data_IF_840177465019
#
_entry.id   IF_840177465019
#
_cell.length_a   1.000
_cell.length_b   1.000
_cell.length_c   1.000
_cell.angle_alpha   90.00
_cell.angle_beta   90.00
_cell.angle_gamma   90.00
#
_symmetry.space_group_name_H-M   'P 1'
#
loop_
_entity.id
_entity.type
_entity.pdbx_description
1 polymer ?
2 non-polymer ?
3 water ?
#
# COMPACT_ATOMS: atom_id res chain seq x y z
N UNK A 4 -18.33 -7.22 18.36
CA UNK A 4 -18.33 -5.80 17.90
C UNK A 4 -18.04 -5.79 16.39
N UNK A 5 -18.24 -4.62 15.79
CA UNK A 5 -18.25 -4.46 14.34
C UNK A 5 -17.31 -3.34 13.90
N UNK A 6 -16.26 -3.12 14.71
CA UNK A 6 -15.28 -2.12 14.38
C UNK A 6 -14.65 -2.31 13.00
N UNK A 7 -14.36 -3.53 12.58
CA UNK A 7 -13.76 -3.72 11.24
C UNK A 7 -14.71 -3.22 10.15
N UNK A 8 -15.96 -3.63 10.29
CA UNK A 8 -17.00 -3.26 9.36
C UNK A 8 -17.25 -1.76 9.30
N UNK A 9 -17.46 -1.12 10.44
CA UNK A 9 -17.67 0.33 10.35
C UNK A 9 -16.45 1.14 9.89
N UNK A 10 -15.27 0.71 10.32
CA UNK A 10 -14.02 1.27 9.87
C UNK A 10 -13.96 1.24 8.35
N UNK A 11 -14.22 0.07 7.77
CA UNK A 11 -14.21 -0.13 6.32
C UNK A 11 -15.26 0.69 5.54
N UNK A 12 -16.43 0.88 6.15
CA UNK A 12 -17.48 1.72 5.54
C UNK A 12 -16.96 3.15 5.33
N UNK A 13 -16.06 3.58 6.20
CA UNK A 13 -15.49 4.93 6.16
C UNK A 13 -14.21 4.98 5.34
N UNK A 14 -14.16 4.16 4.27
CA UNK A 14 -13.08 4.12 3.34
C UNK A 14 -13.61 4.18 1.92
N UNK A 15 -12.73 4.44 0.92
CA UNK A 15 -13.18 4.42 -0.48
C UNK A 15 -13.47 3.05 -1.08
N UNK A 16 -13.24 1.97 -0.35
CA UNK A 16 -13.44 0.64 -0.93
C UNK A 16 -13.77 -0.36 0.17
N UNK A 17 -15.06 -0.40 0.51
CA UNK A 17 -15.53 -1.19 1.62
C UNK A 17 -15.11 -2.65 1.51
N UNK A 18 -15.36 -3.28 0.37
CA UNK A 18 -15.15 -4.75 0.26
C UNK A 18 -13.66 -5.12 0.32
N UNK A 19 -12.81 -4.30 -0.31
CA UNK A 19 -11.40 -4.50 -0.29
C UNK A 19 -10.84 -4.34 1.14
N UNK A 20 -11.30 -3.30 1.82
CA UNK A 20 -10.91 -3.03 3.22
C UNK A 20 -11.28 -4.23 4.09
N UNK A 21 -12.50 -4.71 3.89
CA UNK A 21 -13.06 -5.69 4.78
C UNK A 21 -12.31 -7.01 4.63
N UNK A 22 -12.14 -7.49 3.41
CA UNK A 22 -11.44 -8.78 3.21
C UNK A 22 -9.96 -8.69 3.60
N UNK A 23 -9.37 -7.51 3.41
CA UNK A 23 -7.98 -7.30 3.76
C UNK A 23 -7.78 -7.34 5.27
N UNK A 24 -8.59 -6.59 6.02
CA UNK A 24 -8.49 -6.57 7.49
C UNK A 24 -8.78 -7.91 8.12
N UNK A 25 -9.84 -8.59 7.66
CA UNK A 25 -10.18 -9.92 8.18
C UNK A 25 -9.14 -11.01 7.90
N UNK A 26 -8.28 -10.84 6.91
CA UNK A 26 -7.26 -11.81 6.63
C UNK A 26 -6.16 -11.83 7.66
N UNK A 27 -6.10 -10.80 8.50
CA UNK A 27 -5.11 -10.72 9.58
C UNK A 27 -5.74 -11.00 10.93
N UNK A 28 -5.16 -11.95 11.65
CA UNK A 28 -5.77 -12.35 12.93
C UNK A 28 -5.84 -11.21 13.98
N UNK A 29 -5.03 -10.17 13.81
CA UNK A 29 -5.11 -9.00 14.73
C UNK A 29 -6.41 -8.21 14.63
N UNK A 30 -7.23 -8.48 13.63
CA UNK A 30 -8.48 -7.77 13.46
C UNK A 30 -9.60 -8.19 14.42
N UNK A 31 -9.44 -9.34 15.07
CA UNK A 31 -10.49 -9.83 16.00
C UNK A 31 -10.64 -8.89 17.16
N UNK A 32 -9.54 -8.39 17.68
CA UNK A 32 -9.59 -7.53 18.87
C UNK A 32 -8.97 -6.17 18.68
N UNK A 33 -8.35 -5.95 17.52
CA UNK A 33 -7.58 -4.74 17.31
C UNK A 33 -8.42 -3.49 17.33
N UNK A 34 -7.83 -2.42 17.85
CA UNK A 34 -8.39 -1.06 17.74
C UNK A 34 -8.06 -0.46 16.39
N UNK A 35 -8.46 0.78 16.14
CA UNK A 35 -8.30 1.36 14.83
C UNK A 35 -6.81 1.50 14.47
N UNK A 36 -5.95 1.78 15.45
CA UNK A 36 -4.52 1.86 15.16
C UNK A 36 -4.00 0.52 14.63
N UNK A 37 -4.44 -0.55 15.27
CA UNK A 37 -4.09 -1.89 14.84
C UNK A 37 -4.61 -2.20 13.45
N UNK A 38 -5.84 -1.80 13.18
CA UNK A 38 -6.40 -1.95 11.86
C UNK A 38 -5.57 -1.22 10.79
N UNK A 39 -5.14 0.00 11.11
CA UNK A 39 -4.24 0.74 10.22
C UNK A 39 -2.91 -0.02 10.00
N UNK A 40 -2.31 -0.53 11.07
CA UNK A 40 -1.11 -1.35 10.98
C UNK A 40 -1.30 -2.59 10.09
N UNK A 41 -2.46 -3.28 10.20
CA UNK A 41 -2.79 -4.36 9.27
C UNK A 41 -2.80 -3.88 7.80
N UNK A 42 -3.43 -2.73 7.54
CA UNK A 42 -3.52 -2.20 6.20
C UNK A 42 -2.12 -1.85 5.66
N UNK A 43 -1.25 -1.28 6.50
CA UNK A 43 0.12 -0.98 6.07
C UNK A 43 0.83 -2.27 5.64
N UNK A 44 0.72 -3.33 6.43
CA UNK A 44 1.30 -4.61 6.07
C UNK A 44 0.75 -5.20 4.79
N UNK A 45 -0.54 -5.04 4.50
CA UNK A 45 -1.09 -5.52 3.23
C UNK A 45 -0.55 -4.72 2.02
N UNK A 46 -0.41 -3.40 2.17
CA UNK A 46 0.27 -2.59 1.13
C UNK A 46 1.71 -3.10 0.93
N UNK A 47 2.44 -3.29 2.02
CA UNK A 47 3.81 -3.79 1.92
C UNK A 47 3.91 -5.12 1.16
N UNK A 48 2.98 -6.02 1.46
CA UNK A 48 2.97 -7.34 0.81
C UNK A 48 2.82 -7.21 -0.70
N UNK A 49 1.92 -6.31 -1.17
CA UNK A 49 1.72 -6.08 -2.58
C UNK A 49 2.94 -5.35 -3.17
N UNK A 50 3.49 -4.38 -2.44
CA UNK A 50 4.69 -3.62 -2.89
C UNK A 50 5.94 -4.52 -2.99
N UNK A 51 6.07 -5.46 -2.05
CA UNK A 51 7.13 -6.46 -2.05
C UNK A 51 7.00 -7.28 -3.36
N UNK A 52 5.77 -7.65 -3.69
CA UNK A 52 5.51 -8.43 -4.92
C UNK A 52 5.84 -7.65 -6.18
N UNK A 53 5.40 -6.40 -6.22
CA UNK A 53 5.67 -5.50 -7.31
C UNK A 53 7.19 -5.34 -7.49
N UNK A 54 7.91 -5.11 -6.41
CA UNK A 54 9.35 -4.91 -6.51
C UNK A 54 10.10 -6.13 -7.08
N UNK A 55 9.79 -7.34 -6.64
CA UNK A 55 10.42 -8.51 -7.25
C UNK A 55 9.95 -8.73 -8.67
N UNK A 56 8.67 -8.49 -8.94
CA UNK A 56 8.20 -8.66 -10.29
C UNK A 56 9.00 -7.79 -11.30
N UNK A 57 9.18 -6.53 -10.93
CA UNK A 57 10.04 -5.60 -11.69
C UNK A 57 11.45 -6.13 -11.89
N UNK A 58 12.09 -6.57 -10.81
CA UNK A 58 13.45 -7.09 -10.90
C UNK A 58 13.52 -8.30 -11.83
N UNK A 59 12.51 -9.14 -11.77
CA UNK A 59 12.46 -10.32 -12.66
C UNK A 59 12.38 -9.91 -14.11
N UNK A 60 11.53 -8.94 -14.44
CA UNK A 60 11.43 -8.40 -15.80
C UNK A 60 12.77 -7.81 -16.25
N UNK A 61 13.43 -7.05 -15.38
CA UNK A 61 14.73 -6.47 -15.69
C UNK A 61 15.83 -7.53 -15.89
N UNK A 62 15.75 -8.61 -15.12
CA UNK A 62 16.73 -9.71 -15.16
C UNK A 62 16.70 -10.46 -16.51
N UNK A 63 15.51 -10.51 -17.09
CA UNK A 63 15.23 -11.24 -18.33
C UNK A 63 15.66 -10.50 -19.61
N UNK A 64 16.24 -9.31 -19.48
CA UNK A 64 16.55 -8.47 -20.62
C UNK A 64 15.23 -8.02 -21.26
N UNK A 65 14.62 -6.97 -20.70
CA UNK A 65 13.29 -6.60 -21.16
C UNK A 65 13.30 -5.81 -22.48
N UNK A 66 12.13 -5.67 -23.11
CA UNK A 66 12.07 -4.87 -24.34
C UNK A 66 12.54 -3.43 -24.11
N UNK A 67 13.15 -2.84 -25.13
CA UNK A 67 13.72 -1.48 -25.02
C UNK A 67 12.72 -0.43 -24.49
N UNK A 68 11.48 -0.56 -24.95
CA UNK A 68 10.33 0.22 -24.50
C UNK A 68 10.11 0.19 -22.99
N UNK A 69 10.46 -0.93 -22.36
CA UNK A 69 10.19 -1.13 -20.94
C UNK A 69 11.35 -0.76 -20.02
N UNK A 70 12.54 -0.53 -20.55
CA UNK A 70 13.72 -0.37 -19.70
C UNK A 70 13.62 0.85 -18.78
N UNK A 71 13.28 2.01 -19.33
CA UNK A 71 13.15 3.23 -18.57
C UNK A 71 12.04 3.15 -17.54
N UNK A 72 10.83 2.76 -17.97
CA UNK A 72 9.74 2.56 -17.00
C UNK A 72 10.08 1.56 -15.87
N UNK A 73 10.65 0.42 -16.21
CA UNK A 73 11.03 -0.53 -15.17
C UNK A 73 12.03 0.08 -14.20
N UNK A 74 13.04 0.79 -14.71
CA UNK A 74 14.07 1.41 -13.85
C UNK A 74 13.41 2.46 -12.94
N UNK A 75 12.52 3.27 -13.51
CA UNK A 75 11.76 4.26 -12.73
C UNK A 75 10.84 3.65 -11.67
N UNK A 76 10.07 2.65 -12.07
CA UNK A 76 9.23 1.90 -11.13
C UNK A 76 10.05 1.25 -10.01
N UNK A 77 11.24 0.77 -10.34
CA UNK A 77 12.11 0.12 -9.33
C UNK A 77 12.43 1.13 -8.25
N UNK A 78 12.70 2.36 -8.65
CA UNK A 78 12.91 3.42 -7.69
C UNK A 78 11.66 3.73 -6.89
N UNK A 79 10.51 3.85 -7.54
CA UNK A 79 9.24 4.12 -6.87
C UNK A 79 8.99 3.12 -5.73
N UNK A 80 9.17 1.84 -6.03
CA UNK A 80 8.97 0.82 -5.05
C UNK A 80 10.06 0.78 -3.96
N UNK A 81 11.32 1.11 -4.30
CA UNK A 81 12.35 1.28 -3.29
C UNK A 81 11.96 2.33 -2.24
N UNK A 82 11.39 3.46 -2.69
CA UNK A 82 10.93 4.52 -1.81
C UNK A 82 9.79 4.01 -0.95
N UNK A 83 8.82 3.36 -1.57
CA UNK A 83 7.63 2.85 -0.85
C UNK A 83 8.09 1.92 0.28
N UNK A 84 9.00 1.00 -0.02
CA UNK A 84 9.38 -0.08 0.91
C UNK A 84 10.40 0.40 1.97
N UNK A 85 11.24 1.36 1.61
CA UNK A 85 12.32 1.81 2.48
C UNK A 85 11.94 3.07 3.30
N UNK A 86 11.19 4.00 2.69
CA UNK A 86 10.82 5.27 3.34
C UNK A 86 9.33 5.28 3.77
N UNK A 87 8.43 5.17 2.81
CA UNK A 87 7.01 5.46 3.02
C UNK A 87 6.32 4.57 4.03
N UNK A 88 6.40 3.27 3.82
CA UNK A 88 5.72 2.32 4.70
C UNK A 88 6.38 2.24 6.08
N UNK A 89 7.72 2.19 6.14
CA UNK A 89 8.37 2.34 7.44
C UNK A 89 8.00 3.61 8.23
N UNK A 90 7.92 4.75 7.55
CA UNK A 90 7.43 6.00 8.15
C UNK A 90 6.07 5.78 8.79
N UNK A 91 5.15 5.18 8.04
CA UNK A 91 3.77 4.95 8.49
C UNK A 91 3.72 4.02 9.73
N UNK A 92 4.48 2.94 9.68
CA UNK A 92 4.55 1.99 10.82
C UNK A 92 5.05 2.69 12.09
N UNK A 93 6.12 3.45 11.91
CA UNK A 93 6.72 4.21 13.02
C UNK A 93 5.74 5.21 13.60
N UNK A 94 5.06 5.95 12.73
CA UNK A 94 4.13 6.97 13.20
C UNK A 94 2.94 6.37 13.97
N UNK A 95 2.37 5.30 13.42
CA UNK A 95 1.28 4.58 14.10
C UNK A 95 1.69 3.99 15.45
N UNK A 96 2.88 3.40 15.52
CA UNK A 96 3.29 2.70 16.73
C UNK A 96 3.67 3.72 17.83
N UNK A 97 4.16 4.88 17.43
CA UNK A 97 4.52 5.95 18.37
C UNK A 97 3.40 6.92 18.67
N UNK A 98 2.24 6.73 18.04
CA UNK A 98 1.09 7.56 18.31
C UNK A 98 1.15 8.96 17.73
N UNK A 99 1.80 9.13 16.57
CA UNK A 99 1.74 10.40 15.82
C UNK A 99 1.22 10.10 14.40
N UNK A 100 -0.05 9.65 14.32
CA UNK A 100 -0.60 9.10 13.09
C UNK A 100 -0.59 10.02 11.86
N UNK A 101 -0.54 11.34 12.05
CA UNK A 101 -0.59 12.23 10.89
C UNK A 101 0.57 11.98 9.92
N UNK A 102 1.69 11.54 10.46
CA UNK A 102 2.80 11.12 9.59
C UNK A 102 2.54 9.82 8.81
N UNK A 103 1.63 8.98 9.29
CA UNK A 103 1.29 7.72 8.60
C UNK A 103 0.39 8.04 7.41
N UNK A 104 -0.45 9.06 7.57
CA UNK A 104 -1.25 9.56 6.47
C UNK A 104 -0.34 10.05 5.33
N UNK A 105 0.72 10.76 5.66
CA UNK A 105 1.73 11.19 4.69
C UNK A 105 2.34 10.02 3.88
N UNK A 106 2.66 8.93 4.56
CA UNK A 106 3.25 7.75 3.88
C UNK A 106 2.33 7.11 2.87
N UNK A 107 1.03 7.15 3.17
CA UNK A 107 0.02 6.50 2.32
C UNK A 107 -0.37 7.38 1.15
N UNK A 108 -0.35 8.69 1.35
CA UNK A 108 -0.48 9.60 0.23
C UNK A 108 0.64 9.36 -0.76
N UNK A 109 1.85 9.18 -0.25
CA UNK A 109 3.02 8.91 -1.08
C UNK A 109 2.97 7.58 -1.79
N UNK A 110 2.70 6.50 -1.06
CA UNK A 110 2.58 5.20 -1.68
C UNK A 110 1.43 5.13 -2.73
N UNK A 111 0.31 5.77 -2.45
CA UNK A 111 -0.80 5.81 -3.40
C UNK A 111 -0.38 6.51 -4.72
N UNK A 112 0.26 7.66 -4.58
CA UNK A 112 0.74 8.42 -5.73
C UNK A 112 1.86 7.75 -6.48
N UNK A 113 2.81 7.16 -5.77
CA UNK A 113 3.97 6.53 -6.41
C UNK A 113 3.56 5.27 -7.18
N UNK A 114 2.61 4.47 -6.65
CA UNK A 114 2.10 3.32 -7.43
C UNK A 114 1.43 3.78 -8.75
N UNK A 115 0.68 4.88 -8.70
CA UNK A 115 0.03 5.41 -9.88
C UNK A 115 1.04 6.02 -10.85
N UNK A 116 2.04 6.68 -10.28
CA UNK A 116 3.15 7.26 -11.07
C UNK A 116 3.83 6.16 -11.88
N UNK A 117 4.14 5.04 -11.21
CA UNK A 117 4.78 3.90 -11.85
C UNK A 117 3.92 3.39 -12.98
N UNK A 118 2.63 3.16 -12.72
CA UNK A 118 1.76 2.69 -13.78
C UNK A 118 1.79 3.64 -14.99
N UNK A 119 1.78 4.95 -14.74
CA UNK A 119 1.76 5.98 -15.79
C UNK A 119 3.03 6.03 -16.66
N UNK A 120 4.15 5.52 -16.16
CA UNK A 120 5.42 5.50 -16.93
C UNK A 120 5.33 4.66 -18.20
N UNK A 121 4.49 3.64 -18.16
CA UNK A 121 4.23 2.81 -19.33
C UNK A 121 3.30 3.54 -20.30
N UNK A 125 -1.24 0.38 -19.83
CA UNK A 125 -1.21 -0.74 -18.89
C UNK A 125 0.19 -1.35 -18.81
N UNK A 126 0.78 -1.31 -17.61
CA UNK A 126 2.03 -1.99 -17.34
C UNK A 126 1.78 -3.50 -17.23
N UNK A 127 2.85 -4.32 -17.36
CA UNK A 127 2.78 -5.77 -17.16
C UNK A 127 2.45 -6.24 -15.76
N UNK A 128 2.43 -5.33 -14.79
CA UNK A 128 2.02 -5.64 -13.42
C UNK A 128 0.99 -4.63 -12.91
N UNK A 129 0.14 -4.13 -13.82
CA UNK A 129 -0.94 -3.19 -13.49
C UNK A 129 -1.75 -3.58 -12.27
N UNK A 130 -2.10 -4.86 -12.15
CA UNK A 130 -2.92 -5.32 -11.02
C UNK A 130 -2.25 -5.05 -9.68
N UNK A 131 -0.93 -5.18 -9.63
CA UNK A 131 -0.20 -4.88 -8.40
C UNK A 131 -0.12 -3.37 -8.14
N UNK A 132 0.17 -2.55 -9.16
CA UNK A 132 0.13 -1.09 -8.96
C UNK A 132 -1.25 -0.66 -8.50
N UNK A 133 -2.28 -1.21 -9.12
CA UNK A 133 -3.65 -0.89 -8.70
C UNK A 133 -3.91 -1.27 -7.25
N UNK A 134 -3.47 -2.48 -6.86
CA UNK A 134 -3.64 -2.96 -5.50
C UNK A 134 -2.91 -2.06 -4.51
N UNK A 135 -1.67 -1.69 -4.82
CA UNK A 135 -0.96 -0.75 -3.97
C UNK A 135 -1.67 0.62 -3.83
N UNK A 136 -2.13 1.19 -4.92
CA UNK A 136 -2.89 2.44 -4.91
C UNK A 136 -4.19 2.32 -4.09
N UNK A 137 -4.96 1.27 -4.36
CA UNK A 137 -6.26 1.07 -3.68
C UNK A 137 -6.16 0.84 -2.17
N UNK A 138 -5.25 -0.03 -1.77
CA UNK A 138 -4.97 -0.26 -0.36
C UNK A 138 -4.36 0.97 0.35
N UNK A 139 -3.55 1.74 -0.36
CA UNK A 139 -2.99 2.96 0.21
C UNK A 139 -4.10 3.96 0.49
N UNK A 140 -5.05 4.08 -0.42
CA UNK A 140 -6.15 5.00 -0.21
C UNK A 140 -7.09 4.53 0.90
N UNK A 141 -7.26 3.22 1.03
CA UNK A 141 -8.00 2.66 2.18
C UNK A 141 -7.29 3.00 3.49
N UNK A 142 -5.98 2.78 3.54
CA UNK A 142 -5.23 3.05 4.74
C UNK A 142 -5.23 4.52 5.12
N UNK A 143 -5.08 5.39 4.12
CA UNK A 143 -5.14 6.83 4.34
C UNK A 143 -6.45 7.17 5.06
N UNK A 144 -7.56 6.58 4.61
CA UNK A 144 -8.85 6.86 5.20
C UNK A 144 -8.99 6.30 6.63
N UNK A 145 -8.51 5.09 6.85
CA UNK A 145 -8.46 4.51 8.21
C UNK A 145 -7.71 5.46 9.15
N UNK A 146 -6.55 5.94 8.72
CA UNK A 146 -5.72 6.75 9.60
C UNK A 146 -6.37 8.06 9.98
N UNK A 147 -7.11 8.65 9.04
CA UNK A 147 -7.85 9.88 9.33
C UNK A 147 -8.89 9.75 10.50
N UNK A 148 -9.49 8.56 10.73
CA UNK A 148 -10.28 8.28 11.95
C UNK A 148 -9.48 8.60 13.21
N UNK A 149 -8.15 8.46 13.15
CA UNK A 149 -7.29 8.62 14.30
C UNK A 149 -6.89 10.07 14.56
N UNK A 150 -7.19 10.96 13.62
CA UNK A 150 -6.83 12.40 13.74
C UNK A 150 -7.99 13.25 14.30
X LIG B 1 -22.48 -0.89 9.45
X LIG C 1 10.31 6.47 -18.07
X LIG D 1 0.39 -8.73 -11.72
X LIG E 1 -16.39 -7.40 12.19
X LIG F 1 -2.87 2.67 -10.88
X LIG G 1 -7.41 -4.02 -5.82
X LIG H 1 -12.62 -6.60 -3.43
X LIG I 1 -9.26 2.51 -2.46
X LIG J 1 12.39 -3.43 -8.28
X LIG K 1 16.45 1.62 -7.75
X LIG L 1 8.49 1.69 15.48
X LIG M 1 12.43 -1.72 -6.24
X LIG N 1 7.42 -11.89 -14.07
X LIG O 1 -11.37 -5.14 15.75
X LIG P 1 -12.06 4.31 8.10
X LIG Q 1 10.23 6.90 -9.85
X LIG R 1 -5.62 -5.00 -8.41
X LIG S 1 16.22 -0.14 0.28
X LIG T 1 -0.56 12.77 14.66
X LIG U 1 7.71 -1.86 6.75
X LIG V 1 -8.43 7.85 0.84
X LIG W 1 -10.77 2.24 18.88
X LIG X 1 -13.48 7.72 2.24
X LIG Y 1 -2.05 -7.37 6.62
X LIG Z 1 -4.34 -8.59 5.45
X LIG AA 1 4.96 -10.15 -18.61
X LIG BA 1 16.65 -2.73 -17.39
X LIG CA 1 1.40 -5.79 -20.98
X LIG DA 1 -9.03 10.00 3.03
X LIG EA 1 10.14 -4.58 3.05
X LIG FA 1 3.41 19.50 11.78
X LIG GA 1 6.84 9.54 14.07
#
# INVERSE_FOLDING_TARGET
>A
GAMNNLVETTCKNTPNYQLCLKTLLSDKRSATGDITTLALIMVDAIKAKANQAAVTISKLRHSNPPAAWKGPLKNCAFSYKVILTASLPEAIEALTKGDPKFAEDGMVGSSGDAQECEEYFKGSKSPFSALNIAVHELSDVGRAIVRNLL
>B hetero
1 IOD I
>C hetero
1 IOD I
>D hetero
1 IOD I
>E hetero
1 IOD I
>F hetero
1 IOD I
>G hetero
1 IOD I
>H hetero
1 IOD I
>I hetero
1 IOD I
>J hetero
1 IOD I
>K hetero
1 IOD I
>L hetero
1 IOD I
>M hetero
1 IOD I
>N hetero
1 IOD I
>O hetero
1 IOD I
>P hetero
1 IOD I
>Q hetero
1 IOD I
>R hetero
1 IOD I
>S hetero
1 IOD I
>T hetero
1 IOD I
>U hetero
1 IOD I
>V hetero
1 IOD I
>W hetero
1 IOD I
>X hetero
1 IOD I
>Y hetero
1 IOD I
>Z hetero
1 IOD I
>AA hetero
1 IOD I
>BA hetero
1 IOD I
>CA hetero
1 IOD I
>DA hetero
1 IOD I
>EA hetero
1 IOD I
>FA hetero
1 IOD I
>GA hetero
1 IOD I
#
